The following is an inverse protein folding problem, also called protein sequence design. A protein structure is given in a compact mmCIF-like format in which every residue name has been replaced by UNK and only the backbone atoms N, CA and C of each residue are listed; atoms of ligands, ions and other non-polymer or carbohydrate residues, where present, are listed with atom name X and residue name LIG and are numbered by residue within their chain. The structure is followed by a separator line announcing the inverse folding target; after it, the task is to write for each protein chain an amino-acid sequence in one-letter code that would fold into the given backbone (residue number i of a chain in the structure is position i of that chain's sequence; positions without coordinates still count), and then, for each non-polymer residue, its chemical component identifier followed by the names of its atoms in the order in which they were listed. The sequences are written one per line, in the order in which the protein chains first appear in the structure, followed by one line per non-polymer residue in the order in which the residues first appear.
data_IF_428845466399
#
_entry.id   IF_428845466399
#
_cell.length_a   1.000
_cell.length_b   1.000
_cell.length_c   1.000
_cell.angle_alpha   90.00
_cell.angle_beta   90.00
_cell.angle_gamma   90.00
#
_symmetry.space_group_name_H-M   'P 1'
#
loop_
_entity.id
_entity.type
_entity.pdbx_description
1 polymer ?
#
# COMPACT_ATOMS: atom_id res chain seq x y z
N UNK A 1 -21.90 14.83 -22.61
CA UNK A 1 -22.05 14.57 -21.15
C UNK A 1 -20.84 15.05 -20.81
N UNK A 2 -20.40 16.09 -20.07
CA UNK A 2 -19.04 16.25 -19.60
C UNK A 2 -18.75 15.49 -18.72
N UNK A 3 -17.45 15.23 -18.72
CA UNK A 3 -16.98 14.51 -17.24
C UNK A 3 -16.67 15.26 -16.44
N UNK A 4 -17.30 15.11 -15.33
CA UNK A 4 -17.46 16.00 -14.08
C UNK A 4 -15.90 16.24 -13.95
N UNK A 5 -15.27 17.68 -14.33
CA UNK A 5 -13.78 18.21 -13.84
C UNK A 5 -13.96 17.78 -12.53
N UNK A 6 -12.57 16.90 -12.41
CA UNK A 6 -12.53 16.66 -10.94
C UNK A 6 -11.69 18.18 -10.31
N UNK A 7 -12.29 19.07 -9.21
CA UNK A 7 -11.59 20.23 -8.83
C UNK A 7 -9.90 19.99 -8.83
N UNK A 8 -9.54 19.01 -8.13
CA UNK A 8 -8.47 18.60 -7.67
C UNK A 8 -7.47 18.46 -9.09
N UNK A 9 -7.90 18.17 -10.44
CA UNK A 9 -7.14 17.52 -11.81
C UNK A 9 -6.63 19.50 -11.84
N UNK A 10 -7.57 20.49 -11.91
CA UNK A 10 -7.36 21.50 -12.13
C UNK A 10 -6.22 22.43 -11.01
N UNK A 11 -6.61 21.95 -9.71
CA UNK A 11 -5.49 22.54 -9.42
C UNK A 11 -4.16 21.70 -9.11
N UNK A 12 -4.13 20.91 -9.57
CA UNK A 12 -2.48 20.28 -9.63
C UNK A 12 -1.96 20.11 -11.15
N UNK A 13 -2.49 21.19 -11.69
CA UNK A 13 -2.03 21.69 -13.18
C UNK A 13 -0.63 22.33 -12.42
N UNK A 14 0.48 21.44 -12.56
CA UNK A 14 1.86 22.47 -12.36
C UNK A 14 1.52 23.49 -13.04
N UNK A 15 2.30 24.82 -12.30
CA UNK A 15 2.70 26.13 -13.16
C UNK A 15 3.41 25.33 -14.37
N UNK A 16 2.76 25.68 -15.36
CA UNK A 16 3.68 25.70 -16.52
C UNK A 16 4.51 26.64 -17.18
N UNK A 17 5.83 25.90 -16.67
CA UNK A 17 7.25 26.81 -16.91
C UNK A 17 7.16 27.01 -18.63
N UNK A 18 6.01 26.41 -18.92
CA UNK A 18 6.26 26.43 -20.87
C UNK A 18 5.73 28.34 -20.93
N UNK A 19 6.28 29.07 -20.77
CA UNK A 19 5.97 30.29 -21.19
C UNK A 19 6.00 29.99 -23.32
N UNK A 20 4.89 29.87 -23.49
CA UNK A 20 4.49 30.48 -25.01
C UNK A 20 5.29 31.42 -25.12
N UNK A 21 6.53 31.49 -26.37
CA UNK A 21 7.12 32.96 -26.37
C UNK A 21 5.86 34.25 -26.43
N UNK A 22 5.91 34.93 -25.94
CA UNK A 22 5.20 36.46 -25.73
C UNK A 22 5.35 36.97 -27.00
N UNK A 23 4.69 36.94 -27.89
CA UNK A 23 4.24 38.29 -29.07
C UNK A 23 4.98 39.09 -28.55
N UNK A 24 6.05 39.59 -29.45
CA UNK A 24 7.11 41.12 -28.87
C UNK A 24 6.07 42.46 -29.18
N UNK A 25 5.88 43.04 -28.16
CA UNK A 25 5.14 44.26 -28.24
C UNK A 25 5.90 45.19 -29.03
N UNK A 26 5.08 45.65 -29.99
CA UNK A 26 6.33 46.77 -31.52
C UNK A 26 6.55 48.05 -30.43
N UNK A 27 5.98 48.68 -28.98
CA UNK A 27 6.36 49.80 -28.64
C UNK A 27 7.05 50.16 -27.43
N UNK A 28 8.40 49.60 -27.25
CA UNK A 28 9.47 49.82 -26.43
C UNK A 28 9.13 50.95 -25.82
N UNK A 29 8.44 50.84 -23.96
CA UNK A 29 8.09 51.71 -23.04
C UNK A 29 8.96 51.36 -22.01
N UNK A 30 10.40 51.56 -21.68
CA UNK A 30 10.74 51.18 -20.51
C UNK A 30 10.20 51.96 -19.29
N UNK A 31 9.30 51.63 -18.21
CA UNK A 31 9.02 51.67 -17.59
C UNK A 31 9.91 50.82 -16.37
N UNK A 32 10.59 52.33 -15.70
CA UNK A 32 11.72 52.10 -14.41
C UNK A 32 10.90 51.80 -13.34
N UNK A 33 10.66 50.07 -12.45
CA UNK A 33 10.79 50.12 -11.47
C UNK A 33 10.94 50.31 -10.37
N UNK A 34 10.56 51.59 -9.76
CA UNK A 34 11.03 51.75 -8.49
C UNK A 34 10.85 50.31 -7.20
N UNK A 35 12.04 50.39 -6.79
CA UNK A 35 12.16 49.31 -5.78
C UNK A 35 11.40 49.96 -4.70
N UNK A 36 10.52 49.26 -3.96
CA UNK A 36 10.14 49.81 -2.18
C UNK A 36 11.08 49.01 -1.49
N UNK A 37 11.90 50.14 -0.65
CA UNK A 37 12.18 49.29 0.71
C UNK A 37 11.98 49.00 1.71
N UNK A 38 12.33 47.49 2.06
CA UNK A 38 11.76 47.05 2.79
C UNK A 38 11.64 45.32 2.57
N UNK A 39 12.62 44.60 2.37
CA UNK A 39 12.96 43.44 2.71
C UNK A 39 12.11 42.86 3.55
N UNK A 40 10.48 42.54 3.55
CA UNK A 40 10.05 40.98 4.17
C UNK A 40 11.06 40.03 4.02
N UNK A 41 11.13 39.29 4.61
CA UNK A 41 11.99 38.10 4.66
C UNK A 41 11.36 36.98 3.60
N UNK A 42 12.21 36.42 2.35
CA UNK A 42 12.03 35.69 1.31
C UNK A 42 11.48 34.64 2.00
N UNK A 43 10.30 34.44 2.14
CA UNK A 43 9.84 32.65 2.48
C UNK A 43 10.84 31.44 1.53
N UNK A 44 11.50 31.01 2.16
CA UNK A 44 12.15 29.74 1.19
C UNK A 44 11.43 29.52 0.42
N UNK A 45 11.31 29.60 -1.10
CA UNK A 45 10.13 29.08 -2.47
C UNK A 45 10.90 27.55 -2.32
N UNK A 46 10.13 26.78 -1.76
CA UNK A 46 10.68 25.56 -1.70
C UNK A 46 10.18 24.92 -3.34
N UNK A 47 10.94 24.51 -3.88
CA UNK A 47 11.06 23.73 -5.18
C UNK A 47 9.67 22.89 -5.73
N UNK A 48 8.71 22.89 -4.59
CA UNK A 48 7.79 22.25 -4.81
C UNK A 48 6.02 23.17 -4.13
N UNK A 49 5.25 23.37 -5.20
CA UNK A 49 4.19 24.44 -5.07
C UNK A 49 3.75 23.24 -3.56
N UNK A 50 2.90 24.13 -2.77
CA UNK A 50 2.14 23.67 -1.66
C UNK A 50 1.28 22.20 -2.08
N UNK A 51 1.10 21.47 -1.49
CA UNK A 51 0.19 20.72 -1.29
C UNK A 51 -1.40 20.94 -1.36
N UNK A 52 -2.07 20.79 -2.09
CA UNK A 52 -3.64 21.25 -2.06
C UNK A 52 -4.38 20.39 -1.06
N UNK A 53 -3.98 19.82 -0.13
CA UNK A 53 -4.94 18.95 0.26
C UNK A 53 -6.71 19.13 0.21
N UNK A 54 -6.72 20.05 0.62
CA UNK A 54 -8.25 20.36 0.47
C UNK A 54 -8.86 19.96 -0.87
N UNK A 55 -8.12 20.31 -2.02
CA UNK A 55 -8.82 20.22 -3.21
C UNK A 55 -9.01 18.76 -3.35
N UNK A 56 -7.85 17.82 -2.57
CA UNK A 56 -8.16 16.56 -2.83
C UNK A 56 -9.13 15.67 -2.34
N UNK A 57 -9.78 16.43 -1.06
CA UNK A 57 -10.42 15.51 0.24
C UNK A 57 -11.72 15.92 -0.69
N UNK A 58 -12.00 16.64 -1.77
CA UNK A 58 -13.73 17.21 -2.36
C UNK A 58 -13.31 15.74 -3.32
N UNK A 59 -12.62 15.03 -3.52
CA UNK A 59 -12.75 14.19 -5.11
C UNK A 59 -13.14 12.17 -3.78
N UNK A 60 -12.68 12.89 -2.49
CA UNK A 60 -13.33 11.73 -1.46
C UNK A 60 -14.73 11.99 -0.78
N UNK A 61 -15.90 11.28 -1.44
CA UNK A 61 -16.92 12.25 -0.73
C UNK A 61 -17.54 11.28 0.42
N UNK A 62 -17.15 10.39 0.96
CA UNK A 62 -16.83 9.79 2.63
C UNK A 62 -15.78 10.96 3.72
N UNK A 63 -15.21 11.46 3.35
CA UNK A 63 -14.58 12.43 3.97
C UNK A 63 -15.67 13.95 4.33
N UNK A 64 -16.64 13.56 3.78
CA UNK A 64 -18.28 14.75 4.75
C UNK A 64 -18.98 14.03 5.45
N UNK A 65 -18.73 12.83 5.36
CA UNK A 65 -19.46 12.12 6.35
C UNK A 65 -19.52 12.77 7.93
N UNK A 66 -20.57 12.47 9.14
CA UNK A 66 -20.41 13.33 10.24
C UNK A 66 -20.41 11.22 11.16
N UNK A 67 -19.75 11.50 12.12
CA UNK A 67 -19.74 10.48 13.03
C UNK A 67 -19.76 11.12 14.38
N UNK A 68 -21.04 10.86 15.05
CA UNK A 68 -21.32 11.04 16.36
C UNK A 68 -21.73 12.81 16.40
N UNK A 69 -21.89 12.84 15.51
CA UNK A 69 -21.96 14.41 15.31
C UNK A 69 -21.02 15.27 15.42
N UNK A 70 -19.68 14.77 14.76
CA UNK A 70 -18.26 15.10 14.55
C UNK A 70 -18.20 14.99 13.21
N UNK A 71 -17.51 16.24 12.00
CA UNK A 71 -16.70 15.70 11.45
C UNK A 71 -16.14 14.63 11.58
N UNK A 72 -15.82 13.35 10.22
CA UNK A 72 -15.40 12.43 10.28
C UNK A 72 -13.51 12.62 9.94
N UNK A 73 -13.09 12.32 10.94
CA UNK A 73 -11.48 12.20 10.88
C UNK A 73 -10.97 10.86 10.53
N UNK A 74 -10.45 9.90 9.30
CA UNK A 74 -9.95 8.79 9.27
C UNK A 74 -8.81 8.49 9.39
N UNK A 75 -7.88 7.39 9.90
CA UNK A 75 -6.69 7.69 10.59
C UNK A 75 -7.16 5.79 10.71
N UNK A 76 -7.77 5.20 9.92
CA UNK A 76 -7.55 3.85 9.96
C UNK A 76 -6.73 3.43 8.27
N UNK A 77 -6.02 4.28 7.57
CA UNK A 77 -6.05 4.00 6.61
C UNK A 77 -5.02 2.73 6.69
N UNK A 78 -4.12 2.38 7.12
CA UNK A 78 -3.91 0.97 7.61
C UNK A 78 -4.46 -0.36 7.43
N UNK A 79 -5.58 -0.43 7.43
CA UNK A 79 -6.75 -0.88 7.36
C UNK A 79 -7.25 -0.89 6.12
N UNK A 80 -7.73 0.36 5.36
CA UNK A 80 -8.21 0.39 4.34
C UNK A 80 -8.50 1.86 3.87
N UNK A 81 -8.05 2.08 2.65
CA UNK A 81 -8.23 3.73 2.06
C UNK A 81 -9.87 3.85 1.92
N UNK A 82 -10.12 5.27 1.51
CA UNK A 82 -11.49 5.62 1.21
C UNK A 82 -11.03 5.48 -0.76
N UNK A 83 -12.31 5.50 -1.10
CA UNK A 83 -11.84 5.57 -2.59
C UNK A 83 -12.28 6.88 -3.36
N UNK A 84 -11.66 7.38 -4.08
CA UNK A 84 -12.31 8.73 -4.79
C UNK A 84 -13.38 8.44 -5.74
N UNK A 85 -13.80 10.04 -6.00
CA UNK A 85 -15.48 9.36 -6.84
C UNK A 85 -15.21 8.82 -7.98
N UNK A 86 -13.81 9.19 -8.82
CA UNK A 86 -13.48 8.48 -9.98
C UNK A 86 -13.36 6.97 -10.26
N UNK A 87 -12.64 6.58 -8.81
CA UNK A 87 -13.35 5.00 -9.10
C UNK A 87 -14.57 4.46 -8.58
N UNK A 88 -15.55 5.08 -7.84
CA UNK A 88 -16.68 4.54 -7.52
C UNK A 88 -17.16 4.94 -8.76
N UNK A 89 -17.36 6.24 -9.73
CA UNK A 89 -17.92 6.19 -11.42
C UNK A 89 -17.27 5.19 -12.17
N UNK A 90 -16.23 4.69 -12.00
CA UNK A 90 -15.41 4.22 -13.27
C UNK A 90 -16.02 2.69 -13.05
N UNK A 91 -16.32 1.88 -11.55
CA UNK A 91 -16.86 0.86 -11.33
C UNK A 91 -18.50 0.76 -11.94
N UNK A 92 -19.19 2.02 -11.46
CA UNK A 92 -20.28 1.60 -11.82
C UNK A 92 -20.45 2.24 -13.66
N UNK A 93 -20.08 2.90 -14.46
CA UNK A 93 -19.69 2.96 -15.93
C UNK A 93 -19.42 1.74 -16.57
N UNK A 94 -18.52 0.84 -15.89
CA UNK A 94 -18.19 -0.33 -16.55
C UNK A 94 -19.62 -1.05 -16.44
N UNK A 95 -20.31 -1.35 -15.12
CA UNK A 95 -21.25 -1.91 -14.99
C UNK A 95 -22.72 -1.55 -16.29
N UNK A 96 -22.79 -0.05 -16.28
CA UNK A 96 -23.47 0.08 -17.07
C UNK A 96 -23.45 0.49 -18.60
N UNK A 97 -22.31 0.26 -18.90
CA UNK A 97 -21.46 0.26 -20.35
C UNK A 97 -20.87 -0.75 -21.14
N UNK A 98 -19.97 -1.82 -20.03
CA UNK A 98 -19.37 -2.24 -20.92
C UNK A 98 -19.06 -3.72 -20.10
N UNK A 99 -20.03 -4.04 -18.96
CA UNK A 99 -20.28 -5.80 -18.25
C UNK A 99 -20.62 -6.52 -19.23
N UNK A 100 -19.15 -7.55 -19.11
CA UNK A 100 -19.78 -8.91 -20.12
C UNK A 100 -18.70 -9.83 -19.01
N UNK A 101 -18.45 -11.37 -19.55
CA UNK A 101 -17.16 -11.62 -19.97
C UNK A 101 -16.11 -11.55 -20.52
N UNK A 102 -14.85 -12.21 -19.85
CA UNK A 102 -13.77 -11.80 -20.87
C UNK A 102 -13.22 -12.56 -21.99
N UNK A 103 -12.36 -11.94 -22.61
CA UNK A 103 -11.27 -12.72 -23.61
C UNK A 103 -11.93 -14.08 -24.47
N UNK A 104 -13.31 -14.19 -24.43
CA UNK A 104 -13.71 -15.66 -25.32
C UNK A 104 -15.36 -15.30 -26.39
N UNK A 105 -15.40 -14.05 -26.15
CA UNK A 105 -16.72 -14.38 -26.82
C UNK A 105 -16.30 -12.79 -28.08
N UNK A 106 -17.51 -12.85 -29.35
CA UNK A 106 -16.67 -12.57 -30.11
C UNK A 106 -18.07 -11.40 -30.55
N UNK A 107 -18.48 -10.49 -29.30
CA UNK A 107 -19.48 -9.31 -29.15
C UNK A 107 -18.65 -8.38 -28.86
N UNK A 108 -19.22 -7.20 -28.86
CA UNK A 108 -18.74 -5.87 -28.53
C UNK A 108 -18.66 -5.83 -27.06
N UNK A 109 -19.33 -5.56 -26.52
CA UNK A 109 -19.22 -6.04 -25.22
C UNK A 109 -18.28 -6.53 -24.36
N UNK A 110 -18.19 -7.69 -24.53
CA UNK A 110 -17.09 -8.91 -24.06
C UNK A 110 -15.27 -7.85 -24.90
N UNK A 111 -15.26 -7.55 -25.89
CA UNK A 111 -14.02 -6.31 -26.16
C UNK A 111 -13.84 -5.69 -25.60
N UNK A 112 -14.76 -4.29 -24.92
CA UNK A 112 -14.79 -3.37 -24.08
C UNK A 112 -14.77 -4.03 -22.68
N UNK A 113 -14.85 -4.96 -22.46
CA UNK A 113 -14.69 -5.43 -20.97
C UNK A 113 -13.50 -6.27 -20.86
N UNK A 114 -12.96 -6.75 -21.88
CA UNK A 114 -11.45 -7.19 -22.08
C UNK A 114 -10.40 -6.06 -22.10
N UNK A 115 -10.80 -5.17 -23.09
CA UNK A 115 -10.31 -3.71 -23.04
C UNK A 115 -9.76 -3.37 -21.82
N UNK A 116 -11.15 -2.74 -21.24
CA UNK A 116 -10.90 -2.51 -19.66
C UNK A 116 -10.16 -3.28 -18.93
N UNK A 117 -10.55 -4.23 -18.81
CA UNK A 117 -9.33 -5.34 -17.78
C UNK A 117 -8.00 -5.56 -18.09
N UNK A 118 -7.88 -5.73 -19.39
CA UNK A 118 -6.37 -5.63 -19.97
C UNK A 118 -5.57 -3.99 -19.47
N UNK A 119 -6.44 -3.08 -19.78
CA UNK A 119 -5.97 -2.07 -19.77
C UNK A 119 -5.66 -1.74 -18.46
N UNK A 120 -6.48 -2.45 -17.45
CA UNK A 120 -6.23 -2.01 -15.56
C UNK A 120 -4.88 -2.90 -15.53
N UNK A 121 -4.93 -4.24 -16.19
CA UNK A 121 -3.48 -4.93 -15.97
C UNK A 121 -2.18 -3.91 -16.47
N UNK A 122 -2.21 -3.31 -17.21
CA UNK A 122 -1.25 -2.68 -17.95
C UNK A 122 -0.91 -1.57 -17.19
N UNK A 123 -1.74 -0.64 -16.61
CA UNK A 123 -1.61 0.55 -15.37
C UNK A 123 -1.24 0.16 -14.12
N UNK A 124 -0.95 -1.42 -13.90
CA UNK A 124 -0.28 -2.23 -12.87
C UNK A 124 0.90 -2.20 -13.49
N UNK A 125 1.09 -2.77 -14.37
CA UNK A 125 2.28 -3.03 -14.87
C UNK A 125 3.32 -1.90 -14.91
N UNK A 126 2.92 -1.04 -15.11
CA UNK A 126 3.92 0.49 -15.32
C UNK A 126 3.55 1.11 -14.29
N UNK A 127 2.74 0.90 -13.19
CA UNK A 127 2.85 1.88 -11.76
C UNK A 127 4.18 0.62 -10.91
N UNK A 128 4.18 -0.45 -10.90
CA UNK A 128 5.00 -1.08 -10.19
C UNK A 128 6.17 -1.35 -10.76
N UNK A 129 6.52 -0.43 -12.11
CA UNK A 129 7.68 -0.89 -13.00
C UNK A 129 7.96 -1.83 -13.53
N UNK A 130 6.66 -3.60 -13.78
CA UNK A 130 7.49 -4.47 -13.83
C UNK A 130 7.72 -4.61 -15.25
N UNK A 131 8.60 -5.51 -16.11
CA UNK A 131 8.88 -5.23 -17.28
C UNK A 131 8.00 -6.29 -18.47
N UNK A 132 6.90 -6.66 -18.14
CA UNK A 132 5.80 -7.52 -19.03
C UNK A 132 4.68 -7.43 -18.13
N UNK A 133 3.53 -7.17 -18.78
CA UNK A 133 2.48 -7.08 -18.45
C UNK A 133 1.63 -8.50 -18.29
N UNK A 134 2.09 -9.51 -18.65
CA UNK A 134 2.14 -10.96 -18.30
C UNK A 134 2.76 -12.03 -16.83
N UNK A 135 3.19 -10.78 -16.57
CA UNK A 135 3.98 -10.98 -15.14
C UNK A 135 2.98 -10.55 -14.02
N UNK A 136 1.87 -9.54 -14.74
CA UNK A 136 0.91 -9.40 -13.67
C UNK A 136 -0.84 -10.52 -13.25
N UNK A 137 -0.62 -10.80 -12.21
CA UNK A 137 -1.76 -11.90 -11.74
C UNK A 137 -2.46 -11.22 -10.70
N UNK A 138 -3.59 -11.19 -11.44
CA UNK A 138 -5.04 -10.39 -10.42
C UNK A 138 -5.33 -11.68 -9.65
N UNK A 139 -5.54 -11.09 -8.51
CA UNK A 139 -6.12 -12.26 -6.97
C UNK A 139 -6.94 -11.04 -6.50
N UNK A 140 -7.11 -11.57 -5.32
CA UNK A 140 -8.15 -11.04 -4.09
C UNK A 140 -7.53 -10.16 -3.30
N UNK A 141 -6.45 -10.39 -2.90
CA UNK A 141 -5.41 -9.35 -2.07
C UNK A 141 -4.26 -9.83 -2.05
N UNK A 142 -3.43 -9.43 -1.16
CA UNK A 142 -1.84 -9.56 -0.77
C UNK A 142 -2.39 -10.93 -0.08
N UNK A 143 -3.35 -11.40 0.98
CA UNK A 143 -3.44 -12.98 1.66
C UNK A 143 -3.21 -13.75 0.69
N UNK A 144 -4.33 -13.50 -0.58
CA UNK A 144 -4.89 -15.04 -1.91
C UNK A 144 -3.18 -14.49 -2.45
N UNK A 145 -2.43 -13.61 -2.80
CA UNK A 145 -1.14 -13.70 -3.48
C UNK A 145 -0.07 -14.52 -2.78
N UNK A 146 0.24 -14.63 -1.58
CA UNK A 146 1.03 -14.53 -0.39
C UNK A 146 0.57 -16.38 -0.42
N UNK A 147 -0.99 -16.82 -0.25
CA UNK A 147 -1.44 -18.08 -0.50
C UNK A 147 -0.65 -18.94 -1.54
N UNK A 148 -1.15 -17.88 -2.99
CA UNK A 148 -0.41 -18.71 -4.56
C UNK A 148 0.94 -19.10 -4.80
N UNK A 149 1.55 -17.83 -4.20
CA UNK A 149 3.05 -18.46 -4.39
C UNK A 149 3.45 -19.71 -2.99
N UNK A 150 3.14 -19.74 -2.04
CA UNK A 150 3.45 -20.56 -1.14
C UNK A 150 2.78 -22.09 -1.69
N UNK A 151 1.84 -22.28 -2.28
CA UNK A 151 0.98 -23.04 -2.67
C UNK A 151 1.60 -23.64 -4.18
N UNK A 152 1.94 -22.98 -5.16
CA UNK A 152 2.34 -23.31 -6.04
C UNK A 152 3.99 -23.01 -5.95
N UNK A 153 4.51 -22.20 -5.84
CA UNK A 153 6.54 -22.16 -5.62
C UNK A 153 6.70 -23.05 -4.30
N UNK A 154 6.07 -22.87 -3.14
CA UNK A 154 6.68 -23.25 -2.40
C UNK A 154 6.42 -25.11 -2.50
N UNK A 155 5.30 -25.03 -2.85
CA UNK A 155 4.61 -26.46 -2.99
C UNK A 155 6.08 -27.16 -4.22
N UNK A 156 6.12 -26.74 -5.22
CA UNK A 156 7.18 -27.59 -5.50
C UNK A 156 8.37 -27.49 -5.41
N UNK A 157 9.23 -26.34 -4.86
CA UNK A 157 10.49 -25.92 -4.88
C UNK A 157 11.00 -26.44 -2.96
N UNK A 158 10.14 -26.60 -2.26
CA UNK A 158 10.41 -26.77 -1.18
C UNK A 158 10.51 -28.26 0.03
N UNK A 159 11.41 -28.52 0.08
CA UNK A 159 11.07 -29.89 0.96
C UNK A 159 11.63 -29.78 2.12
N UNK A 160 11.99 -31.28 3.22
CA UNK A 160 12.39 -31.51 4.20
C UNK A 160 13.67 -30.88 4.54
N UNK A 161 13.55 -30.10 5.55
CA UNK A 161 14.47 -29.77 6.11
C UNK A 161 15.46 -28.04 5.65
N UNK A 162 14.45 -27.30 4.68
CA UNK A 162 14.32 -25.97 3.93
C UNK A 162 14.10 -25.51 5.04
N UNK A 163 14.53 -24.22 4.97
CA UNK A 163 14.40 -22.98 5.70
C UNK A 163 14.01 -21.91 4.42
N UNK A 164 12.73 -21.44 5.49
CA UNK A 164 12.28 -20.07 5.16
C UNK A 164 12.12 -18.70 6.02
N UNK A 165 12.57 -17.70 5.35
CA UNK A 165 13.01 -16.52 6.32
C UNK A 165 12.11 -15.51 6.04
N UNK A 166 11.19 -15.18 7.34
CA UNK A 166 10.60 -14.13 7.31
C UNK A 166 11.03 -12.96 8.39
N UNK A 167 10.16 -11.69 8.78
CA UNK A 167 10.70 -10.97 9.47
C UNK A 167 10.27 -11.17 10.75
N UNK A 168 10.33 -10.54 12.28
CA UNK A 168 9.50 -10.32 13.42
C UNK A 168 8.19 -9.02 13.11
N UNK A 169 8.40 -8.33 12.10
CA UNK A 169 7.64 -7.42 11.19
C UNK A 169 6.29 -7.96 10.79
N UNK A 170 5.97 -9.19 9.96
CA UNK A 170 5.41 -9.83 8.91
C UNK A 170 3.62 -10.02 9.52
N UNK A 171 2.77 -9.52 8.90
CA UNK A 171 1.39 -9.75 8.76
C UNK A 171 1.04 -10.93 8.61
N UNK A 172 0.08 -11.52 9.69
CA UNK A 172 -0.21 -12.77 9.86
C UNK A 172 -0.27 -13.68 8.69
N UNK A 173 -0.79 -12.91 7.06
CA UNK A 173 -0.80 -13.19 6.12
C UNK A 173 0.60 -13.65 5.08
N UNK A 174 2.11 -13.14 5.79
CA UNK A 174 3.25 -13.54 5.20
C UNK A 174 3.67 -14.42 6.64
N UNK A 175 3.27 -14.82 7.56
CA UNK A 175 3.49 -16.02 8.07
C UNK A 175 2.83 -16.89 8.35
N UNK A 176 1.30 -17.44 8.24
CA UNK A 176 0.56 -18.26 8.50
C UNK A 176 0.91 -19.65 7.17
N UNK A 177 0.58 -18.21 5.96
CA UNK A 177 1.11 -19.77 4.76
C UNK A 177 2.30 -20.18 4.90
N UNK A 178 3.14 -19.78 5.17
CA UNK A 178 4.84 -20.36 5.56
C UNK A 178 4.40 -21.17 6.54
N UNK A 179 4.21 -21.05 7.66
CA UNK A 179 3.91 -22.54 8.47
C UNK A 179 2.96 -23.51 8.32
N UNK A 180 1.96 -23.16 7.17
CA UNK A 180 0.80 -24.25 6.81
C UNK A 180 2.04 -25.07 5.88
N UNK A 181 3.20 -24.41 4.85
CA UNK A 181 3.91 -25.13 4.09
C UNK A 181 4.79 -25.58 4.66
N UNK A 182 5.24 -25.43 5.11
CA UNK A 182 6.30 -25.55 6.76
C UNK A 182 6.22 -26.86 6.82
N UNK A 183 4.65 -27.30 7.77
CA UNK A 183 4.19 -28.35 8.31
C UNK A 183 3.82 -29.15 7.57
N UNK A 184 3.47 -28.92 6.10
CA UNK A 184 3.14 -30.22 4.83
C UNK A 184 4.53 -30.58 4.55
N UNK A 185 5.90 -29.99 4.34
CA UNK A 185 6.86 -30.07 4.04
C UNK A 185 8.17 -30.65 4.76
N UNK A 186 8.11 -30.29 6.24
CA UNK A 186 9.06 -30.64 7.00
C UNK A 186 10.53 -29.57 6.80
N UNK A 187 9.59 -28.55 6.68
CA UNK A 187 10.35 -26.81 6.07
C UNK A 187 10.60 -26.32 7.92
N UNK A 188 11.43 -25.28 8.08
CA UNK A 188 11.85 -24.50 9.23
C UNK A 188 11.14 -23.29 8.51
N UNK A 189 10.70 -22.23 9.96
CA UNK A 189 10.83 -21.01 9.44
C UNK A 189 11.88 -20.16 10.47
N UNK A 190 12.56 -19.50 9.76
CA UNK A 190 13.45 -18.51 10.79
C UNK A 190 13.04 -17.28 10.24
N UNK A 191 13.41 -16.14 11.78
CA UNK A 191 12.82 -15.11 11.71
C UNK A 191 13.63 -13.99 11.76
N UNK A 192 13.65 -13.04 11.16
CA UNK A 192 14.98 -12.25 10.84
C UNK A 192 14.32 -10.88 12.41
N UNK A 193 14.92 -10.75 12.98
CA UNK A 193 14.81 -10.19 14.59
C UNK A 193 14.94 -8.83 14.41
N UNK A 194 14.19 -8.10 15.03
CA UNK A 194 14.35 -6.26 15.01
C UNK A 194 15.11 -5.92 16.43
N UNK A 195 15.48 -4.57 15.91
CA UNK A 195 15.85 -3.27 17.39
C UNK A 195 14.90 -3.32 18.17
N UNK A 196 15.36 -2.07 19.21
CA UNK A 196 14.24 -1.83 19.94
C UNK A 196 13.40 -0.38 19.16
N UNK A 197 13.80 -0.05 18.00
CA UNK A 197 12.98 1.15 17.30
C UNK A 197 11.99 0.15 16.24
N UNK A 198 12.31 -1.11 16.42
CA UNK A 198 11.51 -1.63 15.32
C UNK A 198 11.80 -2.34 14.18
N UNK A 199 13.27 -1.33 13.70
CA UNK A 199 14.17 -1.99 12.36
C UNK A 199 14.81 -3.39 12.35
N UNK A 200 14.66 -4.13 11.07
CA UNK A 200 15.00 -5.07 11.16
C UNK A 200 16.65 -5.00 10.99
N UNK A 201 17.30 -5.98 11.75
CA UNK A 201 18.45 -6.77 12.46
C UNK A 201 19.38 -6.69 10.76
N UNK A 202 19.94 -6.58 10.13
CA UNK A 202 20.91 -7.05 8.97
C UNK A 202 21.56 -8.08 9.53
N UNK A 203 22.64 -7.71 10.48
CA UNK A 203 23.41 -8.91 10.71
C UNK A 203 23.29 -9.61 11.16
N UNK A 204 22.05 -9.90 12.14
CA UNK A 204 21.81 -11.10 12.23
C UNK A 204 20.74 -11.56 10.91
N UNK A 205 20.08 -10.76 10.32
CA UNK A 205 19.41 -11.69 8.99
C UNK A 205 20.99 -12.45 8.02
N UNK A 206 21.95 -12.16 7.81
CA UNK A 206 23.61 -12.37 7.35
C UNK A 206 23.56 -13.97 8.06
N UNK A 207 22.99 -13.97 9.37
CA UNK A 207 23.23 -15.03 9.24
C UNK A 207 22.36 -15.81 10.11
N UNK A 208 21.63 -15.89 9.73
CA UNK A 208 20.43 -16.73 9.03
C UNK A 208 20.15 -17.27 8.17
N UNK A 209 21.35 -16.46 6.95
CA UNK A 209 21.08 -17.22 5.21
C UNK A 209 22.54 -18.35 5.28
N UNK A 210 21.85 -19.56 4.29
CA UNK A 210 22.82 -20.83 4.20
C UNK A 210 22.25 -21.16 2.79
N UNK A 211 22.95 -22.17 2.90
CA UNK A 211 22.29 -23.38 1.56
C UNK A 211 20.81 -23.91 1.71
N UNK A 212 20.22 -24.02 2.98
CA UNK A 212 18.93 -24.68 2.92
C UNK A 212 17.88 -23.64 2.90
N UNK A 213 18.30 -21.98 2.43
CA UNK A 213 17.30 -20.79 2.44
C UNK A 213 16.76 -20.99 1.20
N UNK A 214 15.42 -21.71 1.51
CA UNK A 214 14.65 -21.14 -0.26
C UNK A 214 14.27 -20.21 -0.32
N UNK A 215 13.27 -19.51 0.48
CA UNK A 215 12.67 -18.41 0.24
C UNK A 215 12.91 -17.23 0.96
N UNK A 216 13.50 -15.71 0.52
CA UNK A 216 13.22 -14.85 2.01
C UNK A 216 11.58 -14.11 1.86
N UNK A 217 10.66 -13.53 2.57
CA UNK A 217 9.46 -13.20 2.58
C UNK A 217 9.09 -12.29 3.39
N UNK A 218 9.48 -10.63 3.18
CA UNK A 218 9.46 -9.79 4.40
C UNK A 218 8.55 -8.76 3.41
N UNK A 219 7.77 -8.06 4.81
CA UNK A 219 7.20 -6.63 4.78
C UNK A 219 8.14 -5.62 3.75
N UNK A 220 7.74 -4.81 3.14
CA UNK A 220 8.59 -3.12 2.59
C UNK A 220 8.22 -2.05 3.95
N UNK A 221 6.50 -2.32 4.61
CA UNK A 221 6.22 -1.36 5.39
C UNK A 221 5.69 -2.31 6.40
N UNK A 222 5.92 -2.02 7.60
CA UNK A 222 5.33 -2.86 8.76
C UNK A 222 3.84 -2.02 8.86
N UNK A 223 3.02 -2.88 9.40
CA UNK A 223 1.61 -2.57 8.97
C UNK A 223 1.21 -2.34 10.52
N UNK A 224 2.05 -2.75 11.49
CA UNK A 224 1.83 -2.06 12.85
C UNK A 224 2.58 -1.36 13.23
N UNK A 225 3.65 -1.09 12.98
CA UNK A 225 4.59 0.10 13.48
C UNK A 225 5.21 1.20 12.10
N UNK A 226 4.78 0.72 10.80
CA UNK A 226 5.35 1.80 9.83
C UNK A 226 6.50 1.40 9.66
N UNK A 227 7.28 1.07 9.91
CA UNK A 227 9.14 0.95 9.38
C UNK A 227 8.89 0.46 8.35
N UNK A 228 10.26 1.32 7.20
CA UNK A 228 10.08 1.22 5.71
C UNK A 228 11.61 -0.10 5.98
N UNK A 229 11.45 -1.51 5.12
CA UNK A 229 12.94 -1.69 5.63
C UNK A 229 12.92 -2.13 4.65
N UNK A 230 14.64 -1.85 4.45
CA UNK A 230 15.39 -2.18 3.55
C UNK A 230 15.54 -3.10 2.61
N UNK A 231 14.35 -3.44 2.22
CA UNK A 231 13.80 -5.21 1.14
C UNK A 231 15.04 -4.64 0.15
N UNK A 232 15.80 -4.10 -0.45
CA UNK A 232 16.56 -3.86 -1.48
C UNK A 232 17.78 -5.04 -1.21
N UNK A 233 18.15 -4.12 -0.12
CA UNK A 233 19.31 -4.85 0.42
C UNK A 233 18.79 -6.42 1.16
N UNK A 234 18.06 -6.78 1.69
CA UNK A 234 17.33 -8.08 2.14
C UNK A 234 17.31 -8.97 0.77
N UNK A 235 16.72 -8.11 -0.40
CA UNK A 235 16.37 -8.92 -1.57
C UNK A 235 18.16 -9.41 -2.22
N UNK A 236 19.54 -8.88 -2.50
CA UNK A 236 20.39 -9.12 -2.68
C UNK A 236 20.89 -10.08 -2.10
N UNK A 237 20.75 -10.15 -0.79
CA UNK A 237 21.50 -11.13 0.14
C UNK A 237 20.81 -12.42 0.03
N UNK A 238 19.26 -12.35 -0.03
CA UNK A 238 18.94 -13.38 -0.86
C UNK A 238 19.21 -14.15 -1.43
N UNK A 239 19.39 -13.58 -2.97
CA UNK A 239 19.51 -14.05 -4.18
C UNK A 239 20.95 -14.44 -3.98
N UNK A 240 22.58 -13.76 -3.17
CA UNK A 240 23.17 -14.19 -2.71
C UNK A 240 23.79 -15.96 -2.33
N UNK A 241 22.25 -15.91 -1.44
CA UNK A 241 22.50 -17.38 -0.82
C UNK A 241 21.80 -18.14 -1.80
N UNK A 242 21.09 -18.11 -2.83
CA UNK A 242 20.27 -19.04 -3.74
C UNK A 242 18.89 -18.86 -2.97
N UNK A 243 18.03 -17.91 -2.75
CA UNK A 243 17.02 -18.20 -2.24
C UNK A 243 16.24 -16.97 -3.14
N UNK A 244 14.90 -17.30 -3.00
CA UNK A 244 14.13 -16.37 -3.68
C UNK A 244 13.17 -15.23 -2.87
N UNK A 245 13.12 -14.31 -3.05
CA UNK A 245 12.45 -13.11 -2.27
C UNK A 245 10.93 -12.85 -2.97
N UNK A 246 10.37 -12.79 -2.03
CA UNK A 246 8.66 -12.05 -1.71
C UNK A 246 9.34 -10.50 -1.18
N UNK A 247 8.37 -9.86 -1.37
CA UNK A 247 8.20 -8.45 -0.69
C UNK A 247 6.52 -8.27 -0.99
N UNK A 248 6.23 -8.25 0.05
CA UNK A 248 5.08 -7.62 0.71
C UNK A 248 4.80 -6.24 0.55
N UNK A 249 4.34 -5.77 -0.24
CA UNK A 249 4.13 -4.42 -0.76
C UNK A 249 2.64 -3.89 -0.27
N UNK A 250 1.83 -4.37 0.91
CA UNK A 250 0.63 -4.17 0.81
C UNK A 250 0.13 -2.69 1.69
N UNK A 251 1.05 -2.73 2.20
CA UNK A 251 1.69 -0.72 3.09
C UNK A 251 2.14 0.12 1.89
N UNK A 252 3.74 -0.39 1.62
CA UNK A 252 4.50 0.56 0.76
C UNK A 252 3.45 1.19 -0.30
N UNK A 253 2.40 0.35 -1.00
CA UNK A 253 2.35 0.81 -2.44
C UNK A 253 1.12 1.97 -2.91
N UNK A 254 0.83 2.58 -1.84
CA UNK A 254 -0.04 4.01 -1.13
C UNK A 254 0.94 4.88 -1.15
N UNK A 255 2.13 4.58 -0.32
CA UNK A 255 2.98 5.78 0.40
C UNK A 255 4.45 5.72 -0.07
N UNK A 256 5.08 5.09 -1.29
CA UNK A 256 5.97 5.25 -2.17
C UNK A 256 6.19 4.80 -3.19
N UNK A 257 7.44 5.35 -4.12
CA UNK A 257 6.82 4.48 -5.47
C UNK A 257 7.85 3.13 -5.50
N UNK A 258 7.05 2.36 -5.93
CA UNK A 258 7.62 0.55 -5.88
C UNK A 258 8.08 0.90 -7.23
N UNK A 259 9.19 0.08 -7.87
CA UNK A 259 10.02 0.02 -8.79
C UNK A 259 10.49 -1.82 -8.47
N UNK A 260 9.61 -2.47 -8.56
CA UNK A 260 10.12 -3.97 -8.99
C UNK A 260 11.40 -4.74 -9.46
N UNK A 261 11.94 -3.67 -10.17
CA UNK A 261 13.20 -3.89 -10.90
C UNK A 261 14.25 -3.28 -10.42
N UNK A 262 13.97 -2.10 -9.63
CA UNK A 262 15.47 -2.00 -8.41
C UNK A 262 15.26 -2.67 -7.56
N UNK A 263 14.17 -2.99 -6.99
CA UNK A 263 14.38 -3.83 -5.62
C UNK A 263 14.88 -5.43 -6.08
N UNK A 264 14.43 -5.85 -7.59
CA UNK A 264 15.08 -7.29 -7.83
C UNK A 264 14.42 -8.02 -6.85
N UNK A 265 13.41 -7.92 -6.53
CA UNK A 265 12.39 -9.42 -6.06
C UNK A 265 11.88 -10.19 -7.03
N UNK A 266 11.72 -11.64 -6.35
CA UNK A 266 11.15 -12.64 -7.62
C UNK A 266 9.28 -12.37 -7.67
N UNK A 267 8.77 -11.78 -6.20
CA UNK A 267 7.84 -12.21 -6.32
C UNK A 267 7.02 -10.55 -5.57
N UNK A 268 6.37 -9.97 -5.87
CA UNK A 268 6.16 -8.54 -5.53
C UNK A 268 4.50 -8.27 -5.10
N UNK A 269 3.64 -8.38 -3.66
CA UNK A 269 2.38 -8.50 -3.82
C UNK A 269 1.98 -7.16 -3.09
N UNK A 270 0.47 -6.76 -3.29
CA UNK A 270 0.04 -5.93 -2.56
C UNK A 270 -1.78 -5.80 -2.90
N UNK A 271 -2.89 -5.11 -2.43
CA UNK A 271 -4.44 -5.60 -2.07
C UNK A 271 -4.64 -4.11 -2.97
N UNK A 272 -5.99 -3.42 -3.19
CA UNK A 272 -6.24 -2.44 -4.02
C UNK A 272 -6.37 -1.84 -2.95
N UNK A 273 -8.09 -2.27 -1.95
CA UNK A 273 -8.19 -1.17 -1.11
C UNK A 273 -7.37 -0.95 -0.54
N UNK A 274 -6.44 -0.66 -0.11
CA UNK A 274 -5.09 -0.31 0.24
C UNK A 274 -4.54 1.01 -0.30
N UNK A 275 -4.62 1.02 -1.45
CA UNK A 275 -4.26 2.08 -2.55
C UNK A 275 -5.02 2.65 -3.20
N UNK A 276 -6.65 2.91 -2.97
CA UNK A 276 -7.63 3.89 -3.14
C UNK A 276 -8.86 3.17 -3.81
N UNK A 277 -8.36 1.97 -4.29
CA UNK A 277 -8.83 1.08 -5.05
C UNK A 277 -10.18 0.29 -3.97
N UNK A 278 -10.62 -0.22 -5.09
CA UNK A 278 -11.92 -1.33 -4.27
C UNK A 278 -11.45 -2.41 -3.58
N UNK A 279 -12.06 -3.49 -2.59
CA UNK A 279 -12.02 -4.70 -1.87
C UNK A 279 -11.82 -5.63 -2.80
N UNK A 280 -11.32 -6.86 -2.51
CA UNK A 280 -11.39 -7.80 -3.48
C UNK A 280 -10.85 -8.28 -4.89
N UNK A 281 -10.07 -7.63 -4.89
CA UNK A 281 -9.06 -7.34 -5.77
C UNK A 281 -7.70 -7.19 -5.03
N UNK A 282 -6.65 -7.44 -5.56
CA UNK A 282 -5.36 -7.22 -5.51
C UNK A 282 -4.08 -8.14 -6.74
N UNK A 283 -3.06 -8.01 -6.19
CA UNK A 283 -2.02 -8.21 -7.24
C UNK A 283 -0.75 -9.15 -6.80
N UNK A 284 -0.52 -10.19 -7.23
CA UNK A 284 0.83 -10.70 -7.31
C UNK A 284 1.95 -10.43 -9.02
N UNK A 285 2.86 -10.05 -8.83
CA UNK A 285 3.78 -9.80 -9.50
C UNK A 285 4.80 -10.72 -9.30
N UNK A 286 5.59 -10.93 -10.39
CA UNK A 286 6.38 -12.73 -10.29
C UNK A 286 7.25 -12.49 -11.39
N UNK A 287 8.91 -12.45 -11.63
CA UNK A 287 9.61 -12.70 -12.73
C UNK A 287 8.92 -13.87 -13.55
N UNK A 288 9.00 -13.36 -14.79
CA UNK A 288 8.64 -14.21 -15.82
C UNK A 288 9.32 -15.54 -15.69
N UNK A 289 10.53 -15.66 -15.82
CA UNK A 289 10.76 -17.33 -16.20
C UNK A 289 10.42 -18.48 -14.31
N UNK A 290 10.14 -17.20 -13.26
CA UNK A 290 9.65 -18.19 -11.90
C UNK A 290 8.37 -18.32 -12.26
N UNK A 291 7.26 -17.51 -12.84
CA UNK A 291 5.93 -17.86 -12.97
C UNK A 291 5.83 -19.07 -13.92
N UNK A 292 6.36 -19.38 -14.97
CA UNK A 292 6.47 -20.10 -16.04
C UNK A 292 6.76 -21.35 -15.67
N UNK A 293 7.19 -21.60 -14.66
CA UNK A 293 8.16 -23.12 -13.41
C UNK A 293 7.03 -23.10 -12.90
N UNK A 294 6.28 -22.27 -12.63
CA UNK A 294 5.42 -22.66 -11.22
C UNK A 294 3.76 -23.08 -11.97
N UNK A 295 3.46 -24.64 -11.31
CA UNK A 295 2.19 -25.42 -11.44
C UNK A 295 1.20 -23.84 -11.10
N UNK A 296 0.06 -24.67 -11.99
CA UNK A 296 -1.13 -24.01 -11.42
C UNK A 296 -1.72 -24.19 -10.09
N UNK A 297 -2.13 -23.11 -9.17
CA UNK A 297 -2.78 -23.82 -7.48
C UNK A 297 -4.33 -23.86 -7.61
N UNK A 298 -4.91 -23.38 -8.75
CA UNK A 298 -6.45 -23.62 -8.69
C UNK A 298 -7.04 -24.02 -9.82
N UNK A 299 -7.70 -24.97 -10.36
CA UNK A 299 -8.35 -25.41 -11.74
C UNK A 299 -9.70 -24.94 -11.68
N UNK A 300 -9.80 -25.01 -13.49
CA UNK A 300 -11.15 -24.68 -13.53
C UNK A 300 -11.54 -23.99 -14.97
N UNK A 301 -11.91 -23.53 -15.60
CA UNK A 301 -12.24 -22.91 -16.59
C UNK A 301 -10.89 -21.54 -16.86
N UNK A 302 -10.74 -20.54 -17.98
CA UNK A 302 -9.91 -19.66 -18.37
C UNK A 302 -8.61 -19.67 -18.16
N UNK A 303 -8.02 -20.96 -17.37
CA UNK A 303 -6.78 -21.38 -17.30
C UNK A 303 -6.09 -22.53 -17.68
N UNK A 304 -6.91 -23.08 -18.78
CA UNK A 304 -6.73 -24.06 -19.52
C UNK A 304 -7.14 -23.77 -21.04
N UNK A 305 -5.82 -24.72 -21.63
CA UNK A 305 -5.60 -24.42 -23.27
C UNK A 305 -7.23 -25.53 -23.63
N UNK A 306 -6.59 -26.90 -23.26
CA UNK A 306 -7.40 -28.37 -23.27
C UNK A 306 -7.47 -28.89 -22.64
N UNK A 307 -8.95 -29.52 -22.31
CA UNK A 307 -8.77 -30.59 -21.40
C UNK A 307 -9.44 -31.80 -21.78
N UNK A 308 -8.88 -33.05 -21.47
CA UNK A 308 -9.65 -34.26 -21.92
C UNK A 308 -9.61 -35.05 -20.28
N UNK A 309 -10.58 -36.04 -20.05
CA UNK A 309 -10.53 -36.78 -18.62
C UNK A 309 -9.37 -37.37 -18.07
N UNK A 310 -7.87 -37.80 -18.96
CA UNK A 310 -7.12 -38.10 -18.79
C UNK A 310 -5.94 -36.81 -18.63
N UNK A 311 -6.44 -35.82 -19.17
CA UNK A 311 -5.27 -34.95 -19.63
C UNK A 311 -5.74 -33.22 -19.63
N UNK A 312 -4.83 -32.59 -18.90
CA UNK A 312 -5.68 -30.72 -19.08
C UNK A 312 -3.63 -30.36 -19.72
N UNK A 313 -4.17 -29.12 -20.46
CA UNK A 313 -3.14 -28.20 -20.90
C UNK A 313 -3.71 -27.56 -20.52
N UNK A 314 -2.62 -26.26 -20.17
CA UNK A 314 -2.72 -25.17 -19.18
C UNK A 314 -2.03 -23.96 -20.01
N UNK A 315 -3.25 -22.80 -19.47
CA UNK A 315 -2.86 -21.48 -20.72
C UNK A 315 -1.26 -20.78 -19.83
N UNK A 316 -0.32 -20.48 -21.31
CA UNK A 316 0.67 -19.26 -20.48
C UNK A 316 -0.02 -18.59 -19.15
N UNK A 317 1.12 -17.97 -18.75
CA UNK A 317 0.89 -16.68 -17.79
C UNK A 317 0.06 -15.31 -18.31
N UNK A 318 -0.75 -14.95 -17.75
CA UNK A 318 -1.23 -14.54 -16.60
C UNK A 318 -2.29 -15.62 -16.70
N UNK A 319 -3.35 -15.87 -17.58
CA UNK A 319 -3.90 -16.83 -17.58
C UNK A 319 -3.81 -18.35 -16.68
N UNK A 320 -2.90 -18.77 -16.79
CA UNK A 320 -2.31 -19.86 -15.95
C UNK A 320 -3.06 -20.23 -13.93
N UNK A 321 -3.11 -18.43 -14.12
CA UNK A 321 -3.23 -18.42 -12.45
C UNK A 321 -4.49 -17.64 -12.10
N UNK A 322 -5.19 -17.43 -13.43
CA UNK A 322 -6.70 -16.78 -13.26
C UNK A 322 -7.30 -17.42 -13.24
N UNK A 323 -8.35 -18.92 -12.57
CA UNK A 323 -9.04 -19.68 -12.53
C UNK A 323 -10.56 -18.99 -12.77
N UNK A 324 -11.54 -19.23 -13.71
CA UNK A 324 -12.76 -18.95 -13.47
C UNK A 324 -12.57 -17.47 -14.20
N UNK A 325 -13.78 -17.09 -13.46
CA UNK A 325 -14.04 -15.56 -14.14
C UNK A 325 -13.78 -14.60 -12.33
N UNK A 326 -13.05 -13.88 -13.07
CA UNK A 326 -12.34 -13.12 -12.29
C UNK A 326 -12.71 -11.41 -11.22
N UNK A 327 -12.82 -10.98 -11.13
CA UNK A 327 -13.26 -9.10 -10.43
C UNK A 327 -13.29 -8.74 -11.56
N UNK A 328 -13.94 -8.36 -12.12
CA UNK A 328 -13.31 -7.85 -13.46
C UNK A 328 -13.74 -6.11 -13.69
N UNK A 329 -15.23 -5.95 -13.14
CA UNK A 329 -15.15 -4.62 -12.39
C UNK A 329 -13.93 -3.89 -11.25
N UNK A 330 -13.83 -4.79 -10.44
CA UNK A 330 -13.12 -4.20 -9.15
C UNK A 330 -11.69 -3.99 -10.08
N UNK A 331 -11.15 -5.18 -11.03
CA UNK A 331 -9.68 -5.04 -11.62
C UNK A 331 -10.06 -3.48 -12.46
N UNK A 332 -10.75 -3.31 -13.26
CA UNK A 332 -11.01 -2.03 -13.60
C UNK A 332 -11.23 -0.82 -12.38
N UNK A 333 -11.91 -0.96 -11.67
CA UNK A 333 -11.42 0.23 -10.12
C UNK A 333 -10.23 -0.09 -10.01
N UNK A 334 -9.80 -1.14 -9.81
CA UNK A 334 -8.30 -0.44 -9.20
C UNK A 334 -7.12 0.24 -10.06
N UNK A 335 -7.39 -0.24 -11.55
CA UNK A 335 -6.80 0.87 -12.79
C UNK A 335 -7.30 2.21 -12.53
N UNK A 336 -7.99 2.55 -12.45
CA UNK A 336 -9.10 3.94 -12.06
C UNK A 336 -7.79 4.30 -10.65
N UNK A 337 -8.03 3.90 -9.18
CA UNK A 337 -7.37 4.08 -8.19
C UNK A 337 -6.03 4.71 -9.13
N UNK A 338 -5.14 3.68 -9.26
CA UNK A 338 -3.94 4.25 -10.13
C UNK A 338 -3.53 4.81 -11.15
N UNK A 339 -4.32 5.80 -11.61
CA UNK A 339 -4.27 6.65 -12.54
C UNK A 339 -4.83 8.10 -11.56
N UNK A 340 -5.58 7.58 -10.64
CA UNK A 340 -5.93 8.51 -9.86
C UNK A 340 -4.17 9.14 -8.46
N UNK A 341 -3.65 7.89 -8.26
CA UNK A 341 -2.66 8.07 -7.32
C UNK A 341 -1.44 8.99 -8.49
N UNK A 342 -1.32 8.68 -9.65
CA UNK A 342 -0.29 8.85 -10.72
C UNK A 342 -0.54 10.44 -11.18
N UNK A 343 -2.07 11.03 -11.32
CA UNK A 343 -2.01 12.37 -11.06
C UNK A 343 -1.39 13.58 -10.09
N UNK A 344 -1.95 12.84 -8.60
CA UNK A 344 -1.33 13.37 -7.21
C UNK A 344 0.20 13.15 -7.37
N UNK A 345 0.97 12.35 -8.33
CA UNK A 345 2.20 11.99 -7.86
C UNK A 345 2.84 11.13 -6.87
N UNK A 346 3.00 10.03 -6.81
CA UNK A 346 3.25 9.31 -5.56
C UNK A 346 4.34 9.76 -4.99
N UNK A 347 5.45 10.67 -5.12
CA UNK A 347 6.60 11.43 -4.57
C UNK A 347 5.86 12.91 -4.11
N UNK A 348 4.57 13.63 -4.15
CA UNK A 348 3.74 14.37 -3.81
C UNK A 348 3.37 13.89 -2.46
N UNK A 349 2.62 12.63 -2.64
CA UNK A 349 2.22 11.68 -1.60
C UNK A 349 2.87 11.65 -0.41
N UNK A 350 4.27 10.84 -0.92
CA UNK A 350 5.05 10.69 -0.11
C UNK A 350 5.67 11.88 0.87
N UNK A 351 6.18 12.38 0.25
CA UNK A 351 6.42 14.27 1.14
C UNK A 351 4.82 14.80 2.23
N UNK A 352 3.99 14.89 1.47
CA UNK A 352 3.09 15.30 2.53
C UNK A 352 2.99 14.67 3.77
N UNK A 353 3.17 13.04 3.42
CA UNK A 353 2.35 12.43 4.31
C UNK A 353 3.58 11.72 5.21
N UNK A 354 5.05 12.29 4.91
CA UNK A 354 5.64 13.21 5.97
C UNK A 354 5.94 13.91 7.12
N UNK A 355 5.78 14.94 6.45
CA UNK A 355 5.49 16.65 7.02
C UNK A 355 4.33 15.54 8.34
N UNK A 356 3.22 15.24 7.81
CA UNK A 356 2.20 14.66 9.11
C UNK A 356 2.67 13.81 9.70
N UNK A 357 3.47 12.51 9.32
CA UNK A 357 4.18 11.59 9.87
C UNK A 357 4.74 12.11 11.17
N UNK A 358 6.04 13.33 10.80
CA UNK A 358 7.07 13.73 11.75
C UNK A 358 6.38 15.21 12.71
N UNK A 359 4.96 15.13 12.29
CA UNK A 359 4.37 16.15 13.34
C UNK A 359 3.83 15.71 14.10
N UNK A 360 2.69 14.92 13.63
CA UNK A 360 2.11 13.52 14.60
C UNK A 360 2.94 13.16 15.59
N UNK A 361 3.88 12.50 15.54
CA UNK A 361 4.74 12.09 16.20
C UNK A 361 5.41 12.71 16.90
N UNK A 362 6.08 13.36 16.45
CA UNK A 362 6.53 15.01 18.07
C UNK A 362 5.27 15.54 18.30
N UNK A 363 4.43 15.61 18.49
CA UNK A 363 2.94 15.80 19.39
C UNK A 363 2.94 14.66 20.38
N UNK A 364 2.63 13.59 19.80
CA UNK A 364 2.30 12.16 20.46
C UNK A 364 3.69 12.12 21.70
N UNK A 365 4.78 11.99 21.28
CA UNK A 365 5.78 12.19 22.18
C UNK A 365 5.78 12.80 23.56
N UNK A 366 5.16 14.41 23.50
CA UNK A 366 5.34 15.39 24.65
C UNK A 366 3.96 14.75 25.62
N UNK A 367 3.20 13.61 25.14
CA UNK A 367 2.18 13.74 26.30
C UNK A 367 2.59 12.65 27.06
N UNK A 368 2.95 13.25 28.36
CA UNK A 368 3.24 11.96 29.39
C UNK A 368 2.10 11.20 29.19
N UNK A 369 2.65 9.64 29.90
CA UNK A 369 2.15 8.10 29.93
C UNK A 369 2.07 8.00 28.41
N UNK A 370 2.47 8.24 27.48
CA UNK A 370 2.29 7.83 25.80
C UNK A 370 3.83 7.44 25.72
N UNK A 371 3.27 6.39 25.37
CA UNK A 371 4.51 5.19 24.46
C UNK A 371 4.30 4.85 23.17
N UNK A 372 5.51 5.37 22.55
CA UNK A 372 5.75 5.32 20.85
C UNK A 372 5.60 3.64 20.93
N UNK A 373 5.68 3.20 19.72
CA UNK A 373 5.10 1.61 19.21
C UNK A 373 6.11 1.44 17.97
N UNK A 374 7.09 1.29 17.93
CA UNK A 374 7.96 1.81 16.63
C UNK A 374 8.35 2.91 16.50
N UNK A 375 9.60 3.38 16.62
CA UNK A 375 10.56 4.75 16.38
C UNK A 375 11.43 4.76 15.05
N UNK A 376 11.76 3.58 14.42
CA UNK A 376 12.52 3.36 13.46
C UNK A 376 12.82 4.86 12.52
N UNK A 377 13.82 5.15 11.96
CA UNK A 377 14.00 6.88 11.43
C UNK A 377 13.37 6.16 10.51
N UNK A 378 13.64 5.55 9.82
CA UNK A 378 12.79 5.51 7.61
C UNK A 378 11.28 4.69 8.68
N UNK A 379 10.48 5.10 8.23
CA UNK A 379 9.28 4.90 9.50
C UNK A 379 7.83 5.85 8.13
N UNK A 380 6.61 4.85 7.56
CA UNK A 380 5.65 5.74 7.22
C UNK A 380 4.79 5.63 7.40
N UNK A 381 3.71 6.46 7.39
CA UNK A 381 1.91 6.28 7.92
C UNK A 381 1.66 5.84 8.90
N UNK A 382 2.49 5.33 10.09
CA UNK A 382 1.47 4.97 11.23
C UNK A 382 2.36 5.43 12.27
N UNK A 383 1.65 5.28 13.30
CA UNK A 383 1.93 6.05 14.59
C UNK A 383 1.10 5.44 15.74
N UNK A 384 1.37 4.08 15.84
CA UNK A 384 0.95 3.16 17.23
C UNK A 384 1.82 3.89 18.16
N UNK A 385 0.70 3.59 18.92
CA UNK A 385 1.34 3.60 20.69
C UNK A 385 0.21 3.20 21.58
N UNK A 386 0.74 3.40 23.28
CA UNK A 386 -0.09 2.41 24.21
C UNK A 386 0.00 3.97 25.03
N UNK A 387 -1.40 4.07 25.97
CA UNK A 387 -1.34 4.90 26.51
C UNK A 387 -1.11 5.08 28.30
N UNK A 388 -0.56 5.27 29.29
CA UNK A 388 -0.17 4.47 30.36
C UNK A 388 -1.73 4.84 31.41
N UNK A 389 -2.11 4.08 32.09
CA UNK A 389 -4.10 3.71 32.78
C UNK A 389 -4.83 3.57 31.85
N UNK A 390 -4.81 3.46 30.78
CA UNK A 390 -6.12 2.96 29.79
C UNK A 390 -5.95 1.85 28.96
N UNK A 391 -6.45 1.25 28.47
CA UNK A 391 -7.02 -0.03 27.77
C UNK A 391 -6.82 0.53 26.01
N UNK A 392 -6.24 0.07 25.15
CA UNK A 392 -6.37 0.80 23.79
C UNK A 392 -7.83 0.65 23.12
N UNK A 393 -8.66 0.02 23.99
CA UNK A 393 -10.32 0.00 23.09
C UNK A 393 -10.90 1.80 24.37
N UNK A 394 -10.33 2.01 25.07
CA UNK A 394 -11.01 3.02 26.01
C UNK A 394 -10.24 4.30 25.32
N UNK A 395 -8.92 4.19 24.93
CA UNK A 395 -8.46 4.96 23.82
C UNK A 395 -9.19 5.45 22.63
N UNK A 396 -9.48 4.19 21.81
CA UNK A 396 -10.04 3.91 20.79
C UNK A 396 -11.61 4.51 20.74
N UNK A 397 -12.30 4.44 21.90
CA UNK A 397 -13.70 5.09 22.11
C UNK A 397 -13.75 6.66 22.25
N UNK A 398 -12.63 6.84 23.08
CA UNK A 398 -12.75 8.34 23.36
C UNK A 398 -12.44 8.87 22.24
N UNK A 399 -11.82 8.72 21.22
CA UNK A 399 -11.32 9.05 19.91
C UNK A 399 -12.64 9.11 19.12
N UNK A 400 -13.17 7.34 19.01
CA UNK A 400 -14.99 7.74 18.32
C UNK A 400 -15.71 8.31 18.77
N UNK A 401 -16.00 8.62 20.11
CA UNK A 401 -16.50 9.91 20.20
C UNK A 401 -16.42 11.48 20.10
N UNK A 402 -15.22 11.51 19.37
CA UNK A 402 -14.76 12.21 18.61
C UNK A 402 -15.15 12.64 17.51
N UNK A 403 -15.79 11.53 17.05
CA UNK A 403 -15.87 11.01 15.11
C UNK A 403 -14.21 11.00 14.66
N UNK A 404 -13.32 10.33 15.50
CA UNK A 404 -11.77 9.96 15.14
C UNK A 404 -11.62 8.96 14.86
N UNK A 405 -11.63 7.98 13.53
CA UNK A 405 -11.23 6.67 13.76
C UNK A 405 -10.30 6.00 13.64
N UNK A 406 -9.62 5.26 14.75
CA UNK A 406 -8.28 4.35 14.53
C UNK A 406 -8.89 2.94 14.74
N UNK A 407 -7.50 2.25 14.05
CA UNK A 407 -7.83 0.97 14.66
C UNK A 407 -7.14 0.78 16.17
N UNK A 408 -7.79 -0.11 16.94
CA UNK A 408 -7.18 -0.66 18.13
C UNK A 408 -7.16 -1.81 17.93
N UNK A 409 -6.29 -2.90 18.74
CA UNK A 409 -6.17 -4.42 18.72
C UNK A 409 -4.84 -4.16 18.26
N UNK A 410 -4.44 -5.95 18.03
CA UNK A 410 -3.15 -6.88 16.97
C UNK A 410 -3.12 -6.87 16.27
N UNK A 411 -3.90 -6.06 14.99
CA UNK A 411 -3.48 -5.30 13.44
C UNK A 411 -2.69 -6.57 12.86
N UNK A 412 -3.28 -7.79 12.95
CA UNK A 412 -2.61 -9.01 12.47
C UNK A 412 -1.44 -8.94 12.51
N UNK A 413 -0.53 -8.47 13.44
CA UNK A 413 0.51 -8.70 13.34
C UNK A 413 1.18 -9.13 15.23
N UNK A 414 0.98 -9.84 15.99
CA UNK A 414 0.84 -10.13 17.09
C UNK A 414 1.91 -10.11 17.81
N UNK A 415 3.07 -11.12 16.68
CA UNK A 415 4.32 -11.11 17.00
C UNK A 415 5.60 -9.85 17.47
N UNK A 416 5.13 -9.02 16.51
CA UNK A 416 5.90 -7.80 16.35
C UNK A 416 5.36 -7.04 17.16
N UNK A 417 3.66 -6.97 18.48
CA UNK A 417 3.50 -6.16 19.13
C UNK A 417 4.14 -6.96 20.59
N UNK A 418 4.36 -8.12 20.56
CA UNK A 418 4.82 -8.95 21.71
C UNK A 418 6.31 -9.00 21.77
N UNK A 419 7.11 -8.57 20.80
CA UNK A 419 8.44 -7.93 20.97
C UNK A 419 8.47 -6.75 21.91
N UNK A 420 7.32 -5.96 21.66
CA UNK A 420 7.41 -4.53 22.54
C UNK A 420 6.78 -4.81 23.90
N UNK A 421 6.28 -6.02 24.10
CA UNK A 421 5.81 -6.17 25.52
C UNK A 421 4.28 -5.77 25.73
N UNK A 422 3.73 -5.79 24.66
CA UNK A 422 2.31 -5.51 24.30
C UNK A 422 0.98 -6.42 23.35
N UNK A 423 0.34 -6.81 23.76
CA UNK A 423 -0.68 -7.67 22.96
C UNK A 423 -1.52 -6.70 21.71
N UNK A 424 -1.68 -5.42 22.05
CA UNK A 424 -2.71 -4.46 21.41
C UNK A 424 -2.04 -2.95 21.51
N UNK A 425 -2.32 -2.21 20.19
CA UNK A 425 -1.86 -0.49 20.29
C UNK A 425 -2.62 -0.31 19.75
N UNK A 426 -3.14 1.12 20.20
CA UNK A 426 -3.46 2.41 19.26
C UNK A 426 -2.77 2.57 18.02
N UNK A 427 -3.72 2.49 17.02
CA UNK A 427 -2.91 2.23 15.73
C UNK A 427 -3.36 3.52 14.63
N UNK A 428 -3.06 4.95 15.13
CA UNK A 428 -3.90 5.89 13.76
C UNK A 428 -2.72 5.85 12.77
N UNK A 429 -3.24 5.87 11.47
CA UNK A 429 -2.18 5.83 10.01
C UNK A 429 -3.02 6.35 9.35
N UNK A 430 -2.04 7.54 8.01
CA UNK A 430 -2.32 8.43 7.73
C UNK A 430 -2.49 8.35 5.88
N UNK A 431 -3.44 8.91 5.43
CA UNK A 431 -3.03 9.00 4.31
C UNK A 431 -2.84 10.61 3.44
N UNK A 432 -2.86 10.72 2.14
CA UNK A 432 -2.42 11.97 1.27
C UNK A 432 -3.40 12.81 1.81
N UNK A 433 -4.87 12.44 1.91
CA UNK A 433 -5.83 13.36 2.21
C UNK A 433 -6.09 13.88 4.00
N UNK A 434 -5.53 13.37 4.47
CA UNK A 434 -5.45 14.00 6.67
C UNK A 434 -5.05 15.09 6.35
N UNK A 435 -5.04 16.23 7.24
CA UNK A 435 -4.90 17.53 7.51
C UNK A 435 -4.08 17.57 8.79
N UNK A 436 -3.23 18.64 9.27
CA UNK A 436 -2.47 19.01 10.32
C UNK A 436 -3.63 19.11 11.53
N UNK A 437 -4.71 19.79 11.10
CA UNK A 437 -5.56 20.27 11.83
C UNK A 437 -6.14 18.89 12.67
N UNK A 438 -6.75 17.65 11.51
CA UNK A 438 -7.29 16.13 12.37
C UNK A 438 -6.06 15.80 12.73
N UNK A 439 -5.13 15.73 12.71
CA UNK A 439 -3.74 15.30 14.06
C UNK A 439 -4.43 16.15 15.43
N UNK A 440 -4.20 17.31 15.31
CA UNK A 440 -4.17 18.56 16.29
C UNK A 440 -5.31 17.84 17.54
N UNK A 441 -6.76 17.84 16.59
CA UNK A 441 -7.98 16.58 17.24
C UNK A 441 -7.89 15.43 17.76
N UNK A 442 -7.04 14.83 17.09
CA UNK A 442 -6.48 13.77 17.72
C UNK A 442 -5.59 13.80 19.22
N UNK A 443 -4.77 14.25 18.70
CA UNK A 443 -3.62 15.18 19.95
C UNK A 443 -4.15 15.63 21.28
N UNK A 444 -5.46 16.71 20.87
CA UNK A 444 -6.52 16.93 21.94
C UNK A 444 -7.00 15.81 22.90
N UNK A 445 -7.70 14.92 22.43
CA UNK A 445 -8.18 13.99 22.81
C UNK A 445 -7.42 12.96 24.05
N UNK A 446 -6.20 12.90 23.46
CA UNK A 446 -4.96 12.08 24.11
C UNK A 446 -4.95 12.67 25.21
N UNK A 447 -4.41 14.24 24.84
CA UNK A 447 -3.71 14.82 26.04
C UNK A 447 -4.95 14.99 27.05
N UNK A 448 -5.93 15.45 26.40
CA UNK A 448 -7.80 15.11 27.72
C UNK A 448 -7.25 13.67 28.40
N UNK A 449 -7.40 12.70 28.05
CA UNK A 449 -7.04 11.30 28.67
C UNK A 449 -5.79 11.16 29.43
N UNK A 450 -4.59 11.77 29.17
CA UNK A 450 -3.46 11.70 29.56
C UNK A 450 -3.79 12.71 31.27
N UNK A 451 -4.44 13.74 30.97
CA UNK A 451 -4.50 14.56 31.88
C UNK A 451 -5.50 14.14 33.14
N UNK A 452 -6.25 12.96 33.00
CA UNK A 452 -7.60 12.66 33.79
C UNK A 452 -6.68 11.50 34.60
N UNK A 453 -5.48 11.18 35.03
CA UNK A 453 -4.91 10.05 35.09
C UNK A 453 -5.85 9.81 36.68
N UNK A 454 -5.85 8.07 36.20
CA UNK A 454 -6.61 7.16 37.06
C UNK A 454 -5.38 6.94 38.00
N UNK A 455 -5.25 7.33 38.78
CA UNK A 455 -4.67 6.59 39.49
C UNK A 455 -4.74 5.15 40.19
N UNK A 456 -4.49 4.30 39.93
CA UNK A 456 -4.39 2.63 40.05
C UNK A 456 -3.93 2.22 40.81
#
# INVERSE_FOLDING_TARGET
QSTPAFYFVDAVRLPSGYTTPAKADPLGTRVQRVEPLGATPQADHSAHPPFDVNAIRRDFPILRERVNGKPLVWFDNAATTHKPQSVIDRISYFYEHENSNIHRAAHELAARATDAYEGARERVKKFINAPDVNEVIFVRGTTEAINLVAKSWGGQHIGAGDEIIVSNLEHHANIVPWQQLAAAKGAKIRVIPVDDSGQVLLDEYKKLLNDRTKIVSVTQVSNALGTVVPVKQIVELAHRAGAKALVDGAQSISHMRVDVQDIGADFFVFSGHKVFGPTGIGVVWGKREVLEDMPPWQGGGNMIADVTFEKTVYQPIPNKFEAGTGNIADAVGLGAAIDYVNRVGIENIARYEHELLVYGMAQLRTIPGVRLIGTADDKASVMSFVLAGYTTEEVGQALNDEGIAVRTGHHCAQPILRRFGVETTVRPSLAFYNTFEEIDRLIAVVRRLASVRRVG
#
